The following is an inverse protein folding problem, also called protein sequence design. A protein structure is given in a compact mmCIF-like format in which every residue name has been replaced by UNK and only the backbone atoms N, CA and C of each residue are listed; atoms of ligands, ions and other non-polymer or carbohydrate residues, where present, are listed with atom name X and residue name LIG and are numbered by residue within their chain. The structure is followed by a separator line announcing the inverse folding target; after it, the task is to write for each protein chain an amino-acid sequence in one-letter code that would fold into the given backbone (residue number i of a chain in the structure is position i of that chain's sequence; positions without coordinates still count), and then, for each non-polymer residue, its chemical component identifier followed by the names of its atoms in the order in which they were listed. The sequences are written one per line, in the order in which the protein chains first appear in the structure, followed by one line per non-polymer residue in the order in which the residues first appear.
data_IF_768250654461
#
_entry.id   IF_768250654461
#
_cell.length_a   1.000
_cell.length_b   1.000
_cell.length_c   1.000
_cell.angle_alpha   90.00
_cell.angle_beta   90.00
_cell.angle_gamma   90.00
#
_symmetry.space_group_name_H-M   'P 1'
#
loop_
_entity.id
_entity.type
_entity.pdbx_description
1 polymer ?
#
# COMPACT_ATOMS: atom_id res chain seq x y z
N UNK A 1 15.74 -14.84 -18.95
CA UNK A 1 15.82 -13.80 -17.63
C UNK A 1 15.69 -12.58 -18.81
N UNK A 2 14.18 -11.95 -18.26
CA UNK A 2 14.16 -10.97 -19.41
C UNK A 2 14.36 -9.61 -18.24
N UNK A 3 15.02 -8.78 -18.42
CA UNK A 3 14.61 -6.65 -17.95
C UNK A 3 13.38 -6.77 -17.36
N UNK A 4 12.71 -6.62 -16.87
CA UNK A 4 11.46 -6.35 -15.75
C UNK A 4 11.90 -5.27 -14.49
N UNK A 5 10.89 -4.37 -14.93
CA UNK A 5 10.64 -3.92 -13.32
C UNK A 5 11.39 -4.84 -11.95
N UNK A 6 11.22 -3.75 -10.95
CA UNK A 6 12.13 -4.66 -10.23
C UNK A 6 10.69 -4.91 -9.00
N UNK A 7 9.34 -5.19 -9.41
CA UNK A 7 8.18 -5.32 -8.53
C UNK A 7 8.56 -7.08 -8.75
N UNK A 8 7.40 -7.46 -7.98
CA UNK A 8 7.52 -9.04 -7.86
C UNK A 8 5.66 -9.42 -8.49
N UNK A 9 5.33 -8.71 -9.34
CA UNK A 9 4.20 -8.95 -10.01
C UNK A 9 4.02 -9.61 -11.06
N UNK A 10 2.86 -10.39 -11.04
CA UNK A 10 2.53 -11.49 -11.94
C UNK A 10 1.32 -12.17 -12.23
N UNK A 11 0.96 -13.35 -12.98
CA UNK A 11 -0.78 -13.26 -13.39
C UNK A 11 -0.99 -14.04 -12.11
N UNK A 12 -0.30 -14.81 -11.04
CA UNK A 12 -1.38 -14.80 -9.78
C UNK A 12 -1.19 -13.25 -8.79
N UNK A 13 -1.26 -13.00 -9.35
CA UNK A 13 -1.65 -11.27 -8.47
C UNK A 13 -2.67 -10.62 -9.04
N UNK A 14 -3.32 -10.76 -10.42
CA UNK A 14 -4.15 -10.60 -11.71
C UNK A 14 -5.04 -12.23 -10.94
N UNK A 15 -4.89 -12.43 -11.36
CA UNK A 15 -5.58 -14.09 -11.15
C UNK A 15 -5.62 -14.64 -9.40
N UNK A 16 -5.95 -13.56 -8.48
CA UNK A 16 -5.93 -13.62 -6.74
C UNK A 16 -7.26 -14.73 -6.58
N UNK A 17 -7.82 -14.45 -6.92
CA UNK A 17 -9.05 -15.30 -6.79
C UNK A 17 -8.78 -16.84 -6.48
N UNK A 18 -7.70 -17.79 -6.95
CA UNK A 18 -7.50 -18.84 -6.88
C UNK A 18 -6.72 -18.82 -5.59
N UNK A 19 -5.82 -17.84 -5.44
CA UNK A 19 -4.87 -17.69 -3.96
C UNK A 19 -5.43 -16.58 -2.81
N UNK A 20 -6.67 -16.65 -2.60
CA UNK A 20 -7.15 -15.07 -1.79
C UNK A 20 -6.85 -15.44 -0.10
N UNK A 21 -6.37 -16.06 0.64
CA UNK A 21 -5.37 -16.49 1.41
C UNK A 21 -4.16 -16.11 1.41
N UNK A 22 -3.01 -16.01 0.42
CA UNK A 22 -1.88 -15.79 0.23
C UNK A 22 -1.72 -14.20 0.55
N UNK A 23 -1.44 -13.69 1.61
CA UNK A 23 -1.58 -12.33 2.34
C UNK A 23 0.26 -12.05 1.44
N UNK A 24 0.84 -13.27 0.90
CA UNK A 24 2.27 -12.38 -0.12
C UNK A 24 1.30 -11.47 -1.26
N UNK A 25 0.61 -12.16 -1.70
CA UNK A 25 0.54 -11.48 -3.27
C UNK A 25 -0.27 -10.24 -2.99
N UNK A 26 -0.80 -10.17 -1.50
CA UNK A 26 -1.35 -8.58 -1.49
C UNK A 26 -0.52 -7.84 -1.53
N UNK A 27 0.35 -8.06 -0.31
CA UNK A 27 1.36 -7.43 0.37
C UNK A 27 2.43 -6.72 -0.60
N UNK A 28 2.70 -7.89 -1.96
CA UNK A 28 3.54 -7.67 -3.63
C UNK A 28 2.88 -6.84 -3.92
N UNK A 29 1.50 -6.70 -4.43
CA UNK A 29 0.93 -5.98 -5.41
C UNK A 29 1.12 -4.63 -4.14
N UNK A 30 0.57 -4.34 -2.92
CA UNK A 30 0.22 -3.17 -2.74
C UNK A 30 1.60 -3.03 -2.01
N UNK A 31 2.79 -2.76 -2.44
CA UNK A 31 3.92 -2.55 -2.18
C UNK A 31 4.77 -1.44 -3.02
N UNK A 32 5.97 -0.77 -2.39
CA UNK A 32 6.35 0.58 -2.77
C UNK A 32 6.74 0.04 -4.48
N UNK A 33 7.39 -1.00 -4.43
CA UNK A 33 7.96 -1.60 -5.62
C UNK A 33 6.95 -1.01 -7.22
N UNK A 34 5.60 -1.99 -6.43
CA UNK A 34 4.99 -1.77 -7.54
C UNK A 34 4.42 -0.22 -8.13
N UNK A 35 4.10 0.84 -6.70
CA UNK A 35 4.00 2.27 -6.92
C UNK A 35 5.20 2.80 -7.88
N UNK A 36 6.58 2.30 -7.79
CA UNK A 36 7.42 2.72 -8.32
C UNK A 36 7.77 2.59 -9.83
N UNK A 37 6.87 1.36 -10.04
CA UNK A 37 7.16 0.70 -11.40
C UNK A 37 5.67 1.40 -11.99
N UNK A 38 5.09 1.91 -11.33
CA UNK A 38 3.72 2.63 -11.81
C UNK A 38 4.14 3.68 -11.97
N UNK A 39 4.59 4.67 -11.35
CA UNK A 39 5.67 5.77 -11.36
C UNK A 39 6.52 6.33 -12.63
N UNK A 40 7.19 4.97 -12.76
CA UNK A 40 7.98 5.31 -13.90
C UNK A 40 6.98 4.83 -15.22
N UNK A 41 6.36 4.16 -15.27
CA UNK A 41 5.65 3.92 -16.33
C UNK A 41 5.05 5.53 -16.86
N UNK A 42 4.22 5.94 -15.79
CA UNK A 42 3.25 7.20 -15.90
C UNK A 42 4.35 8.67 -16.44
N UNK A 43 6.04 8.25 -15.81
CA UNK A 43 6.85 8.97 -16.21
C UNK A 43 7.50 8.95 -17.98
N UNK A 44 7.42 7.65 -18.17
CA UNK A 44 7.45 7.61 -19.97
C UNK A 44 6.52 7.18 -20.61
N UNK A 45 5.42 8.10 -20.16
CA UNK A 45 3.95 8.34 -21.25
C UNK A 45 3.57 7.26 -21.48
N UNK A 46 3.43 6.22 -21.00
CA UNK A 46 2.84 5.20 -21.29
C UNK A 46 1.12 5.03 -21.66
N UNK A 47 0.89 4.71 -22.48
CA UNK A 47 -0.77 5.48 -22.77
C UNK A 47 -2.24 4.77 -22.00
N UNK A 48 -1.29 3.39 -20.97
CA UNK A 48 -1.78 2.53 -20.83
C UNK A 48 -1.97 3.05 -18.78
N UNK A 49 -1.08 3.48 -18.46
CA UNK A 49 -0.67 4.30 -17.05
C UNK A 49 -0.91 5.75 -17.08
N UNK A 50 -1.31 6.24 -17.64
CA UNK A 50 -2.30 7.29 -17.50
C UNK A 50 -3.01 7.67 -16.43
N UNK A 51 -2.82 8.55 -15.64
CA UNK A 51 -3.77 9.19 -14.35
C UNK A 51 -3.81 7.77 -13.35
N UNK A 52 -2.59 7.21 -13.11
CA UNK A 52 -2.13 6.44 -11.84
C UNK A 52 -1.62 7.23 -10.32
N UNK A 53 -1.74 8.45 -10.22
CA UNK A 53 -0.64 9.36 -9.57
C UNK A 53 -1.68 9.03 -7.85
N UNK A 54 -3.14 8.86 -8.25
CA UNK A 54 -3.91 8.54 -7.25
C UNK A 54 -3.86 7.11 -6.36
N UNK A 55 -3.49 6.12 -7.51
CA UNK A 55 -3.14 4.98 -7.56
C UNK A 55 -2.14 4.66 -6.42
N UNK A 56 -0.60 5.30 -7.02
CA UNK A 56 0.55 4.96 -6.67
C UNK A 56 0.69 5.97 -4.68
N UNK A 57 -0.29 6.73 -4.56
CA UNK A 57 -0.57 7.30 -3.33
C UNK A 57 -1.02 6.43 -2.71
N UNK A 58 -2.00 5.89 -2.98
CA UNK A 58 -3.34 4.39 -2.20
C UNK A 58 -2.33 3.60 -2.13
N UNK A 59 -1.32 2.84 -3.18
CA UNK A 59 -0.39 1.93 -2.55
C UNK A 59 0.98 2.14 -1.89
N UNK A 60 1.33 3.15 -1.72
CA UNK A 60 2.72 3.92 -0.84
C UNK A 60 2.08 4.32 0.55
N UNK A 61 0.44 4.40 0.81
CA UNK A 61 0.31 4.46 1.87
C UNK A 61 -0.22 3.30 2.52
N UNK A 62 -0.48 2.06 1.92
CA UNK A 62 -0.89 1.23 2.29
C UNK A 62 0.52 0.58 2.94
N UNK A 63 1.21 0.73 1.74
CA UNK A 63 2.71 -0.56 1.96
C UNK A 63 3.09 0.06 3.43
N UNK A 64 3.42 1.69 3.86
CA UNK A 64 3.98 2.25 4.97
C UNK A 64 3.19 2.07 6.23
N UNK A 65 1.46 1.85 6.11
CA UNK A 65 1.04 1.46 6.93
C UNK A 65 1.02 0.35 7.62
N UNK A 66 0.87 -0.83 6.57
CA UNK A 66 1.65 -2.50 6.51
C UNK A 66 3.12 -2.46 7.68
N UNK A 67 3.62 -1.99 6.69
CA UNK A 67 5.66 -2.12 7.41
C UNK A 67 5.46 -1.24 8.47
N UNK A 68 4.47 -0.91 9.18
CA UNK A 68 4.46 0.17 10.49
C UNK A 68 3.74 -1.12 11.40
N UNK A 69 2.89 -1.15 11.02
CA UNK A 69 2.02 -2.33 11.85
C UNK A 69 2.21 -3.27 12.03
N UNK A 70 3.38 -4.32 10.84
CA UNK A 70 4.15 -4.94 11.03
C UNK A 70 5.86 -5.20 11.20
N UNK A 71 5.90 -4.46 12.35
CA UNK A 71 7.25 -4.10 12.94
C UNK A 71 7.86 -5.18 13.58
N UNK A 72 8.47 -5.90 13.74
CA UNK A 72 9.15 -7.40 14.51
C UNK A 72 10.83 -7.69 15.11
N UNK A 73 11.19 -6.45 14.31
CA UNK A 73 12.81 -6.35 14.42
C UNK A 73 13.17 -5.03 15.17
N UNK A 74 13.70 -5.63 16.70
CA UNK A 74 14.20 -3.87 17.27
C UNK A 74 15.33 -3.31 16.56
N UNK A 75 15.93 -4.18 15.27
CA UNK A 75 17.03 -3.21 14.55
C UNK A 75 16.28 -2.78 13.25
N UNK A 76 15.01 -2.45 13.16
CA UNK A 76 14.26 -2.39 12.02
C UNK A 76 14.21 -1.00 11.53
N UNK A 77 14.52 -0.84 10.27
CA UNK A 77 14.77 1.09 9.16
C UNK A 77 13.35 1.52 8.93
N UNK A 78 13.73 2.25 8.67
CA UNK A 78 12.24 3.51 8.31
C UNK A 78 11.00 3.03 8.79
N UNK A 79 9.62 2.76 8.00
CA UNK A 79 8.78 2.09 9.00
C UNK A 79 8.49 1.33 9.50
N UNK A 80 9.14 0.10 9.48
CA UNK A 80 9.48 -1.25 9.93
C UNK A 80 10.10 -0.46 11.56
N UNK A 81 10.79 0.63 11.73
CA UNK A 81 11.61 0.87 13.23
C UNK A 81 10.56 0.60 14.61
N UNK A 82 11.02 0.02 15.36
CA UNK A 82 10.25 -0.14 16.91
C UNK A 82 10.00 1.53 17.45
N UNK A 83 8.61 1.27 18.28
CA UNK A 83 8.01 2.32 18.68
C UNK A 83 9.55 2.25 19.84
N UNK A 84 9.98 3.78 20.12
CA UNK A 84 10.23 3.89 21.59
C UNK A 84 9.20 5.62 21.93
N UNK A 85 9.58 5.44 23.50
CA UNK A 85 9.00 6.80 23.85
C UNK A 85 9.78 8.02 23.36
N UNK A 86 10.73 8.21 22.70
CA UNK A 86 11.56 9.24 21.92
C UNK A 86 11.23 9.22 20.63
N UNK A 87 10.52 8.32 19.81
CA UNK A 87 10.50 8.38 18.66
C UNK A 87 8.88 8.04 18.01
N UNK A 88 7.64 8.16 19.48
CA UNK A 88 6.26 7.96 19.13
C UNK A 88 5.70 9.43 18.11
N UNK A 89 6.05 10.14 18.65
CA UNK A 89 5.60 11.52 18.50
C UNK A 89 5.77 11.70 17.05
N UNK A 90 7.28 11.35 16.65
CA UNK A 90 7.08 11.18 14.81
C UNK A 90 6.97 10.29 14.05
N UNK A 91 6.48 9.18 14.79
CA UNK A 91 5.42 7.97 14.24
C UNK A 91 4.21 8.71 14.14
N UNK A 92 3.75 8.85 15.27
CA UNK A 92 2.58 9.63 15.41
C UNK A 92 1.64 10.50 13.97
N UNK A 93 3.19 11.65 13.48
CA UNK A 93 3.01 12.73 13.14
C UNK A 93 3.25 12.35 11.52
N UNK A 94 3.88 11.34 11.46
CA UNK A 94 3.45 9.83 9.71
C UNK A 94 2.60 9.59 9.51
N UNK A 95 2.02 8.45 11.14
CA UNK A 95 0.94 7.61 10.25
C UNK A 95 -0.16 8.10 10.25
N UNK A 96 -0.87 8.97 11.24
CA UNK A 96 -1.92 9.71 11.74
C UNK A 96 -2.50 9.97 10.20
N UNK A 97 -1.60 10.81 9.37
CA UNK A 97 -1.82 11.91 7.89
C UNK A 97 -2.62 10.35 7.15
N UNK A 98 -1.71 9.54 7.12
CA UNK A 98 -2.21 7.91 6.32
C UNK A 98 -3.37 7.87 6.91
N UNK A 99 -3.45 7.02 8.40
CA UNK A 99 -5.02 6.87 8.46
C UNK A 99 -6.07 7.33 8.37
N UNK A 100 -6.05 8.95 8.24
CA UNK A 100 -7.11 10.11 7.87
C UNK A 100 -7.38 9.79 6.35
N UNK A 101 -5.99 9.79 5.59
CA UNK A 101 -6.43 9.39 4.21
C UNK A 101 -7.20 8.05 3.98
N UNK A 102 -6.79 6.88 4.66
CA UNK A 102 -7.92 5.97 4.27
C UNK A 102 -9.11 5.70 4.63
N UNK A 103 -9.00 6.62 5.82
CA UNK A 103 -10.54 6.83 6.42
C UNK A 103 -11.61 7.83 6.19
N UNK A 104 -10.85 8.57 4.86
CA UNK A 104 -11.47 9.28 3.76
C UNK A 104 -11.96 9.01 2.32
N UNK A 105 -11.56 7.66 2.43
CA UNK A 105 -11.77 6.87 0.89
C UNK A 105 -13.38 6.87 1.14
N UNK A 106 -13.79 7.02 0.01
CA UNK A 106 -15.13 6.43 -0.44
C UNK A 106 -15.56 5.74 -1.85
N UNK A 107 -16.57 5.54 -1.76
CA UNK A 107 -16.61 4.43 -3.08
C UNK A 107 -17.27 5.43 -4.35
N UNK A 108 -17.67 5.07 -5.80
CA UNK A 108 -18.16 6.17 -6.33
C UNK A 108 -19.45 6.83 -6.35
N UNK A 109 -19.88 6.23 -5.17
CA UNK A 109 -21.41 6.89 -4.60
C UNK A 109 -21.07 8.23 -3.68
N UNK A 110 -19.72 8.27 -3.30
CA UNK A 110 -19.45 8.94 -1.96
C UNK A 110 -19.48 7.98 -0.52
N UNK A 111 -20.20 7.06 -1.06
CA UNK A 111 -19.94 6.49 0.80
C UNK A 111 -18.67 5.95 1.15
N UNK A 112 -18.18 6.47 2.61
CA UNK A 112 -17.38 6.26 2.83
C UNK A 112 -16.68 4.38 2.75
N UNK A 113 -15.70 4.04 2.73
CA UNK A 113 -15.38 2.38 2.31
C UNK A 113 -15.50 1.77 3.67
N UNK A 114 -15.20 2.46 4.37
CA UNK A 114 -15.36 2.17 6.51
C UNK A 114 -16.83 1.63 6.63
N UNK A 115 -18.18 2.21 6.25
CA UNK A 115 -19.18 2.13 6.15
C UNK A 115 -19.82 0.96 5.18
N UNK A 116 -18.95 0.26 3.88
CA UNK A 116 -19.62 -0.60 3.30
C UNK A 116 -20.19 -1.42 3.93
N UNK A 117 -21.03 -2.63 3.43
CA UNK A 117 -21.39 -3.49 3.80
C UNK A 117 -20.22 -5.15 3.97
N UNK A 118 -19.38 -4.80 2.98
CA UNK A 118 -18.25 -5.80 3.67
C UNK A 118 -17.50 -5.33 3.86
N UNK A 119 -17.57 -6.32 5.57
CA UNK A 119 -16.75 -5.84 6.98
C UNK A 119 -15.32 -5.72 6.45
N UNK A 120 -14.96 -5.15 5.94
CA UNK A 120 -13.02 -4.64 5.77
C UNK A 120 -12.84 -3.70 6.68
N UNK A 121 -11.92 -4.32 7.47
CA UNK A 121 -11.51 -3.87 8.21
C UNK A 121 -10.26 -2.66 7.21
N UNK A 122 -10.72 -1.48 7.28
CA UNK A 122 -9.91 -0.44 6.60
C UNK A 122 -8.64 0.36 7.32
N UNK A 123 -8.92 -0.31 8.69
CA UNK A 123 -7.63 -0.64 9.67
C UNK A 123 -7.46 -1.63 10.88
N UNK A 124 -7.01 -2.42 10.75
CA UNK A 124 -6.92 -3.48 11.81
C UNK A 124 -6.03 -3.04 13.09
#
# INVERSE_FOLDING_TARGET
MGLNFANKISASHVDWRKNIMKVRLAAETLSSSTADALEALNCLNVSEFKNVEETIKFIRTIDRLFDFLNTRSPFGKGFKKPLYQNNVEKQKGIILPLIKYLLKLTDVKGIPISSTPRKTFVIG
#
